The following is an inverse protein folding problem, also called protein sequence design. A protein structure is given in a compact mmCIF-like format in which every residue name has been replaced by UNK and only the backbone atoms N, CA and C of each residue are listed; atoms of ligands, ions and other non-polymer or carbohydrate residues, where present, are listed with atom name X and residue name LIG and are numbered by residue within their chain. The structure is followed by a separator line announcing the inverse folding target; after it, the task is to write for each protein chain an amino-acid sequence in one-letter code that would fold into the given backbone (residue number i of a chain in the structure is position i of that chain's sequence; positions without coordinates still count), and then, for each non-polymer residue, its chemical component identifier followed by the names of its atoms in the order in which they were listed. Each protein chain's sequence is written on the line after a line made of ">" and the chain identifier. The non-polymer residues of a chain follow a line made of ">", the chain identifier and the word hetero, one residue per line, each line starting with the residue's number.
data_IF_413605495976
#
_entry.id   IF_413605495976
#
_cell.length_a   1.000
_cell.length_b   1.000
_cell.length_c   1.000
_cell.angle_alpha   90.00
_cell.angle_beta   90.00
_cell.angle_gamma   90.00
#
_symmetry.space_group_name_H-M   'P 1'
#
loop_
_entity.id
_entity.type
_entity.pdbx_description
1 polymer ?
#
# COMPACT_ATOMS: atom_id res chain seq x y z
N UNK A 1 -4.49 -10.38 18.22
CA UNK A 1 -3.48 -9.90 18.11
C UNK A 1 -4.48 -8.20 17.61
N UNK A 2 -3.51 -7.48 18.81
CA UNK A 2 -3.38 -5.79 18.87
C UNK A 2 -2.82 -5.45 17.82
N UNK A 3 -3.66 -4.87 16.80
CA UNK A 3 -2.26 -3.93 16.20
C UNK A 3 -1.72 -2.60 16.64
N UNK A 4 -0.38 -2.26 16.09
CA UNK A 4 0.59 -1.52 16.36
C UNK A 4 0.31 -0.28 15.36
N UNK A 5 0.06 0.92 16.14
CA UNK A 5 0.42 2.54 15.51
C UNK A 5 1.30 2.63 14.76
N UNK A 6 1.74 2.57 13.61
CA UNK A 6 2.85 3.11 12.67
C UNK A 6 2.56 4.54 12.57
N UNK A 7 3.75 5.27 12.94
CA UNK A 7 3.85 6.35 12.35
C UNK A 7 5.09 6.71 11.09
N UNK A 8 4.05 7.07 9.83
CA UNK A 8 4.54 7.22 8.19
C UNK A 8 5.72 8.36 8.35
N UNK A 9 6.71 8.43 7.87
CA UNK A 9 7.92 9.61 7.71
C UNK A 9 7.22 10.43 6.50
N UNK A 10 6.31 11.27 6.63
CA UNK A 10 6.22 12.41 5.52
C UNK A 10 7.02 13.87 5.98
N UNK A 11 7.32 14.36 4.82
CA UNK A 11 8.07 15.77 5.52
C UNK A 11 7.14 16.55 5.51
N UNK A 12 7.07 17.75 6.27
CA UNK A 12 6.42 18.71 6.88
C UNK A 12 4.97 18.96 5.84
N UNK A 13 5.51 19.10 4.30
CA UNK A 13 4.67 20.22 4.09
C UNK A 13 4.10 19.17 2.66
N UNK A 14 4.49 17.72 3.17
CA UNK A 14 3.69 16.80 2.19
C UNK A 14 2.67 16.05 2.41
N UNK A 15 1.89 15.95 1.24
CA UNK A 15 0.47 15.47 1.52
C UNK A 15 0.36 13.61 0.75
N UNK A 16 1.30 13.60 -0.03
CA UNK A 16 2.17 12.22 -0.96
C UNK A 16 3.10 11.98 -0.55
N UNK A 17 3.12 10.76 -0.76
CA UNK A 17 4.77 10.26 -0.03
C UNK A 17 4.70 9.40 -0.89
N UNK A 18 6.05 8.81 -1.79
CA UNK A 18 6.20 7.46 -2.31
C UNK A 18 7.51 6.80 -1.57
N UNK A 19 7.15 5.42 -1.49
CA UNK A 19 8.49 4.57 -0.86
C UNK A 19 8.16 3.18 -1.51
N UNK A 20 9.58 3.10 -1.56
CA UNK A 20 10.41 1.37 -2.05
C UNK A 20 10.63 0.90 -1.07
N UNK A 21 10.36 -0.33 -0.77
CA UNK A 21 11.22 -1.33 0.55
C UNK A 21 11.75 -2.69 -0.72
N UNK A 22 12.93 -2.66 -0.49
CA UNK A 22 13.86 -4.21 -1.09
C UNK A 22 14.55 -4.51 0.22
N UNK A 23 13.95 -5.64 0.46
CA UNK A 23 14.11 -6.31 1.66
C UNK A 23 14.39 -7.89 1.37
N UNK A 24 15.03 -8.74 2.51
CA UNK A 24 15.22 -10.12 2.77
C UNK A 24 13.80 -10.44 2.97
N UNK A 25 12.65 -10.31 3.81
CA UNK A 25 11.23 -9.96 3.94
C UNK A 25 10.73 -8.72 4.28
N UNK A 26 9.46 -8.63 4.49
CA UNK A 26 8.88 -7.79 5.00
C UNK A 26 8.45 -7.74 6.29
N UNK A 27 9.50 -6.37 7.02
CA UNK A 27 9.44 -6.96 8.07
C UNK A 27 8.63 -5.80 9.01
N UNK A 28 7.45 -5.22 8.52
CA UNK A 28 6.45 -4.67 9.78
C UNK A 28 5.23 -5.68 9.74
N UNK A 29 4.91 -5.57 11.49
CA UNK A 29 4.10 -6.38 12.32
C UNK A 29 2.53 -5.78 11.65
N UNK A 30 1.53 -6.79 12.08
CA UNK A 30 0.39 -6.02 12.40
C UNK A 30 0.43 -4.95 12.84
N UNK A 31 -0.23 -4.09 11.75
CA UNK A 31 -0.33 -2.37 12.21
C UNK A 31 -1.31 -1.67 11.47
N UNK A 32 -1.22 -0.40 11.67
CA UNK A 32 -2.03 0.43 11.11
C UNK A 32 -1.74 1.95 11.11
N UNK A 33 -2.73 3.42 10.39
CA UNK A 33 -2.04 4.65 10.56
C UNK A 33 -3.33 5.29 9.46
N UNK A 34 -3.41 6.23 10.04
CA UNK A 34 -4.12 7.33 9.66
C UNK A 34 -4.33 7.51 8.05
N UNK A 35 -3.19 7.26 7.04
CA UNK A 35 -3.06 7.27 6.17
C UNK A 35 -3.93 6.40 4.99
N UNK A 36 -4.20 6.96 3.40
CA UNK A 36 -4.63 5.83 2.86
C UNK A 36 -3.29 5.63 2.06
N UNK A 37 -2.91 3.72 1.69
CA UNK A 37 -1.87 3.06 0.89
C UNK A 37 -2.20 2.46 0.34
N UNK A 38 -1.92 2.62 -0.78
CA UNK A 38 -1.59 1.76 -2.54
C UNK A 38 -0.25 1.28 -1.72
N UNK A 39 -0.23 -0.02 -1.77
CA UNK A 39 0.91 -1.13 -2.02
C UNK A 39 0.32 -2.05 -3.63
N UNK A 40 1.93 -1.71 -3.87
CA UNK A 40 2.30 -2.82 -5.50
C UNK A 40 3.54 -3.67 -5.06
N UNK A 41 2.56 -4.95 -4.99
CA UNK A 41 3.96 -5.83 -5.00
C UNK A 41 5.22 -5.83 -5.94
N UNK A 42 5.93 -5.84 -6.33
CA UNK A 42 6.61 -5.94 -6.98
C UNK A 42 8.20 -7.18 -7.16
N UNK A 43 8.25 -8.12 -6.12
CA UNK A 43 8.44 -9.57 -5.77
C UNK A 43 8.07 -9.79 -4.67
N UNK A 44 8.01 -11.10 -4.56
CA UNK A 44 7.90 -11.81 -3.36
C UNK A 44 6.25 -12.21 -3.46
N UNK A 45 5.86 -13.70 -2.64
CA UNK A 45 4.80 -14.04 -2.05
C UNK A 45 4.60 -14.77 -0.69
N UNK A 46 3.08 -14.78 -0.34
CA UNK A 46 3.05 -15.05 1.11
C UNK A 46 1.65 -14.82 1.29
N UNK A 47 1.30 -14.82 2.87
CA UNK A 47 -0.08 -13.97 3.47
C UNK A 47 -0.27 -12.64 3.48
N UNK A 48 -0.97 -12.18 3.24
CA UNK A 48 -1.71 -11.08 3.30
C UNK A 48 -2.67 -10.68 4.60
N UNK A 49 -2.77 -9.93 5.51
CA UNK A 49 -3.90 -9.87 6.35
C UNK A 49 -4.42 -8.41 6.59
N UNK A 50 -5.63 -8.26 5.67
CA UNK A 50 -6.26 -6.67 5.59
C UNK A 50 -7.84 -6.32 6.59
N UNK A 51 -7.90 -6.26 7.23
CA UNK A 51 -8.70 -5.94 8.64
C UNK A 51 -9.13 -7.79 8.82
N UNK A 52 -10.51 -7.80 8.43
CA UNK A 52 -10.77 -8.99 8.74
C UNK A 52 -10.61 -10.52 7.31
N UNK A 53 -10.12 -10.01 6.63
CA UNK A 53 -9.21 -10.63 5.37
C UNK A 53 -8.10 -11.26 5.94
N UNK A 54 -7.77 -12.80 5.36
CA UNK A 54 -6.88 -13.53 5.14
C UNK A 54 -6.76 -14.09 3.57
N UNK A 55 -5.80 -13.89 3.30
CA UNK A 55 -5.61 -14.08 1.67
C UNK A 55 -3.92 -14.37 1.27
N UNK A 56 -3.64 -15.06 0.01
CA UNK A 56 -2.30 -15.50 -0.31
C UNK A 56 -2.38 -14.09 -1.12
N UNK A 57 -0.46 -13.32 -1.39
CA UNK A 57 -0.11 -12.67 -1.92
C UNK A 57 0.81 -12.95 -2.72
N UNK A 58 0.98 -12.15 -3.80
CA UNK A 58 1.88 -12.86 -4.65
C UNK A 58 2.52 -11.52 -6.04
N UNK A 59 3.71 -11.52 -6.75
CA UNK A 59 3.97 -10.23 -7.72
C UNK A 59 2.75 -10.30 -8.50
N UNK A 60 3.07 -8.68 -8.60
CA UNK A 60 2.28 -7.62 -9.26
C UNK A 60 0.72 -7.42 -8.65
N UNK A 61 0.39 -7.98 -7.31
CA UNK A 61 -0.79 -7.79 -6.63
C UNK A 61 -0.75 -6.11 -6.32
N UNK A 62 -1.73 -5.54 -6.42
CA UNK A 62 -2.00 -4.42 -5.90
C UNK A 62 -3.09 -4.08 -4.89
N UNK A 63 -2.83 -3.37 -3.70
CA UNK A 63 -3.51 -3.46 -2.92
C UNK A 63 -4.00 -1.80 -2.51
N UNK A 64 -5.19 -1.43 -2.26
CA UNK A 64 -5.48 -0.14 -1.13
C UNK A 64 -5.95 -0.52 0.07
N UNK A 65 -5.97 0.23 1.08
CA UNK A 65 -5.85 -0.02 2.32
C UNK A 65 -6.22 1.51 2.81
N UNK A 66 -7.40 1.64 3.41
CA UNK A 66 -8.13 2.68 3.56
C UNK A 66 -7.94 3.47 5.31
N UNK A 67 -7.76 4.35 5.74
CA UNK A 67 -7.40 5.13 7.00
C UNK A 67 -7.73 3.82 8.37
N UNK A 68 -6.60 3.88 9.06
CA UNK A 68 -7.08 3.06 10.39
C UNK A 68 -7.32 1.74 10.03
N UNK A 69 -7.02 1.27 8.76
CA UNK A 69 -7.52 -0.27 8.51
C UNK A 69 -6.01 -1.18 9.17
N UNK A 70 -6.29 -1.73 9.65
CA UNK A 70 -5.22 -2.59 10.34
C UNK A 70 -4.73 -3.63 9.21
N UNK A 71 -3.04 -4.19 8.79
CA UNK A 71 -3.22 -4.87 7.87
C UNK A 71 -1.42 -5.47 8.08
N UNK A 72 -1.02 -6.40 7.32
CA UNK A 72 0.36 -7.09 7.17
C UNK A 72 0.24 -7.53 5.84
N UNK A 73 1.38 -7.57 5.71
CA UNK A 73 1.90 -8.67 4.60
C UNK A 73 3.58 -9.71 5.34
N UNK A 74 3.27 -11.07 5.46
CA UNK A 74 4.10 -12.10 5.60
C UNK A 74 4.62 -12.66 4.58
N UNK A 75 5.71 -12.61 4.36
CA UNK A 75 6.41 -13.62 3.13
C UNK A 75 6.64 -14.78 3.95
N UNK A 76 6.46 -16.10 3.14
CA UNK A 76 6.10 -17.15 3.08
C UNK A 76 7.55 -17.78 3.48
N UNK A 77 7.96 -19.26 4.27
CA UNK A 77 9.00 -19.49 4.88
C UNK A 77 10.66 -19.43 4.53
N UNK A 78 10.14 -19.76 3.18
CA UNK A 78 11.84 -19.78 2.06
C UNK A 78 12.65 -18.29 2.18
N UNK A 79 11.66 -17.06 3.04
CA UNK A 79 12.41 -15.92 2.70
C UNK A 79 13.52 -15.48 3.96
N UNK A 80 12.51 -16.27 4.70
CA UNK A 80 13.48 -16.51 6.24
C UNK A 80 15.01 -16.79 6.37
N UNK A 81 14.90 -17.98 4.71
CA UNK A 81 16.55 -18.75 4.84
C UNK A 81 17.17 -17.86 4.18
N UNK A 82 18.16 -17.39 4.91
CA UNK A 82 19.50 -16.21 4.69
C UNK A 82 20.27 -16.52 3.43
N UNK A 83 20.18 -17.72 3.21
CA UNK A 83 20.96 -18.68 1.83
C UNK A 83 20.28 -18.79 0.39
N UNK A 84 18.32 -18.24 0.78
CA UNK A 84 17.74 -18.14 -0.31
C UNK A 84 18.15 -17.49 -1.51
N UNK A 85 18.45 -15.99 -1.28
CA UNK A 85 18.67 -14.98 -2.10
C UNK A 85 17.41 -14.71 -2.53
N UNK A 86 16.24 -14.76 -2.05
CA UNK A 86 14.92 -14.39 -2.27
C UNK A 86 14.61 -12.70 -1.42
N UNK A 87 13.78 -11.83 -2.45
CA UNK A 87 13.75 -10.48 -1.98
C UNK A 87 12.30 -10.50 -1.73
N UNK A 88 11.71 -9.18 -0.79
CA UNK A 88 10.32 -8.84 -0.80
C UNK A 88 10.66 -7.38 -1.57
N UNK A 89 9.89 -7.18 -2.31
CA UNK A 89 10.12 -5.39 -2.70
C UNK A 89 8.44 -5.43 -3.15
N UNK A 90 8.54 -4.15 -2.51
CA UNK A 90 7.35 -3.31 -2.92
C UNK A 90 7.28 -1.75 -3.46
N UNK A 91 6.22 -1.02 -4.14
CA UNK A 91 6.06 0.41 -4.19
C UNK A 91 5.03 0.51 -3.20
N UNK A 92 4.92 1.69 -2.51
CA UNK A 92 3.50 2.25 -1.52
C UNK A 92 3.66 3.59 -1.61
N UNK A 93 1.85 4.39 -2.19
CA UNK A 93 1.80 5.72 -1.99
C UNK A 93 1.54 5.85 -1.07
N UNK A 94 1.61 6.63 0.13
CA UNK A 94 0.44 6.75 1.23
C UNK A 94 0.18 8.22 0.68
N UNK A 95 -0.96 8.50 1.10
CA UNK A 95 -1.75 9.55 0.97
C UNK A 95 -2.43 10.60 2.09
N UNK A 96 -1.88 11.15 2.59
CA UNK A 96 -2.67 11.66 4.23
C UNK A 96 -3.45 12.36 4.05
N UNK A 97 -4.76 12.08 5.40
CA UNK A 97 -6.21 11.96 5.16
C UNK A 97 -6.36 13.43 4.75
N UNK A 98 -5.94 14.64 4.93
CA UNK A 98 -6.18 15.95 5.08
C UNK A 98 -6.06 16.16 3.22
N UNK A 99 -5.87 15.34 2.70
CA UNK A 99 -5.58 15.86 1.45
C UNK A 99 -7.48 15.12 0.62
N UNK A 100 -8.02 14.75 1.50
CA UNK A 100 -9.49 14.45 0.62
C UNK A 100 -10.40 15.43 1.67
N UNK A 101 -9.99 16.36 2.23
CA UNK A 101 -10.94 16.81 3.85
C UNK A 101 -10.82 18.19 2.75
N UNK A 102 -12.08 18.98 2.75
CA UNK A 102 -12.35 20.34 2.36
C UNK A 102 -13.17 20.36 1.27
N UNK A 103 -13.31 21.28 0.45
CA UNK A 103 -14.07 21.64 -0.37
C UNK A 103 -13.92 20.59 -1.68
N UNK A 104 -12.70 20.39 -2.30
CA UNK A 104 -12.25 19.87 -3.29
C UNK A 104 -13.31 18.20 -3.60
N UNK A 105 -12.98 17.74 -2.52
CA UNK A 105 -13.68 16.28 -2.18
C UNK A 105 -15.17 16.63 -2.12
N UNK A 106 -15.87 17.34 -2.53
CA UNK A 106 -17.46 17.55 -1.99
C UNK A 106 -17.96 18.26 -3.60
N UNK A 107 -17.06 18.26 -4.60
CA UNK A 107 -17.19 18.61 -6.06
C UNK A 107 -18.16 17.00 -6.49
N UNK A 108 -18.67 17.25 -7.51
CA UNK A 108 -19.39 16.02 -7.76
C UNK A 108 -18.71 15.27 -9.00
N UNK A 109 -17.44 15.75 -9.44
CA UNK A 109 -16.50 15.38 -10.30
C UNK A 109 -15.57 14.47 -9.60
N UNK A 110 -15.51 14.68 -7.91
CA UNK A 110 -14.41 13.84 -6.89
C UNK A 110 -15.32 12.29 -6.75
N UNK A 111 -17.16 12.04 -7.23
CA UNK A 111 -17.48 11.39 -6.64
C UNK A 111 -16.96 9.80 -6.23
N UNK A 112 -16.76 9.65 -7.73
CA UNK A 112 -15.83 8.44 -7.92
C UNK A 112 -14.78 7.88 -6.56
N UNK A 113 -13.61 9.29 -6.24
CA UNK A 113 -13.01 9.06 -5.55
C UNK A 113 -13.44 8.73 -4.10
N UNK A 114 -14.32 9.69 -4.08
CA UNK A 114 -14.71 9.38 -2.65
C UNK A 114 -15.49 7.64 -2.58
N UNK A 115 -16.13 7.65 -3.46
CA UNK A 115 -16.57 6.13 -3.32
C UNK A 115 -15.32 5.24 -3.06
N UNK A 116 -14.53 5.31 -3.68
CA UNK A 116 -13.05 4.33 -4.03
C UNK A 116 -12.75 4.54 -2.27
N UNK A 117 -12.45 5.64 -1.81
CA UNK A 117 -12.02 5.93 -0.19
C UNK A 117 -12.94 5.29 0.78
N UNK A 118 -14.51 5.23 0.27
CA UNK A 118 -15.17 4.33 1.23
C UNK A 118 -15.08 2.92 1.40
N UNK A 119 -15.01 2.71 0.03
CA UNK A 119 -14.51 0.95 -0.46
C UNK A 119 -13.63 0.81 0.23
N UNK A 120 -12.52 1.51 0.37
CA UNK A 120 -10.78 1.23 0.68
C UNK A 120 -10.56 0.95 2.13
N UNK A 121 -11.43 1.27 3.01
CA UNK A 121 -11.83 1.22 4.39
C UNK A 121 -12.28 -0.52 5.18
N UNK A 122 -11.99 -1.52 4.25
CA UNK A 122 -12.26 -2.66 3.99
C UNK A 122 -11.52 -3.49 2.94
N UNK A 123 -10.11 -2.62 2.98
CA UNK A 123 -9.16 -3.00 1.46
C UNK A 123 -10.00 -3.23 0.24
N UNK A 124 -9.20 -3.16 -0.33
CA UNK A 124 -9.79 -3.21 -1.87
C UNK A 124 -8.08 -3.74 -2.96
N UNK A 125 -8.13 -5.44 -3.25
CA UNK A 125 -7.32 -5.69 -3.87
C UNK A 125 -8.23 -5.31 -5.49
N UNK A 126 -7.35 -4.66 -6.27
CA UNK A 126 -7.37 -4.71 -7.79
C UNK A 126 -7.11 -5.97 -8.18
N UNK A 127 -7.66 -6.35 -9.73
CA UNK A 127 -7.44 -7.28 -10.77
C UNK A 127 -7.56 -6.84 -12.22
N UNK A 128 -6.74 -7.32 -12.45
CA UNK A 128 -7.27 -7.62 -14.16
C UNK A 128 -6.33 -6.01 -14.70
N UNK A 129 -6.81 -5.41 -15.78
CA UNK A 129 -6.50 -4.32 -16.36
C UNK A 129 -6.06 -2.69 -15.49
N UNK A 130 -7.09 -2.62 -14.78
CA UNK A 130 -6.86 -1.86 -13.45
C UNK A 130 -5.61 -1.93 -12.22
N UNK A 131 -5.76 -3.42 -12.04
CA UNK A 131 -4.30 -3.38 -11.06
C UNK A 131 -3.14 -3.20 -12.45
N UNK A 132 -2.81 -3.78 -13.50
CA UNK A 132 -1.60 -3.38 -14.48
C UNK A 132 -1.65 -2.06 -14.81
N UNK A 133 -2.76 -1.32 -14.72
CA UNK A 133 -2.31 0.26 -15.14
C UNK A 133 -2.10 0.88 -13.63
N UNK A 134 -2.03 0.60 -12.57
CA UNK A 134 -1.88 1.21 -11.12
C UNK A 134 -0.53 0.87 -10.71
N UNK A 135 -0.27 -0.29 -10.73
CA UNK A 135 1.14 -0.92 -11.18
C UNK A 135 1.94 0.15 -12.12
N UNK A 136 1.49 0.51 -12.90
CA UNK A 136 2.65 0.76 -14.17
C UNK A 136 2.43 2.53 -13.53
N UNK A 137 1.62 2.97 -13.15
CA UNK A 137 1.51 4.56 -12.95
C UNK A 137 2.42 4.82 -12.11
N UNK A 138 2.11 4.22 -11.17
CA UNK A 138 3.27 4.13 -9.33
C UNK A 138 4.69 3.76 -9.87
N UNK A 139 5.58 2.86 -10.36
CA UNK A 139 6.42 2.74 -10.54
C UNK A 139 7.16 3.56 -11.83
N UNK A 140 6.17 4.39 -12.63
CA UNK A 140 6.75 5.66 -13.42
C UNK A 140 6.77 6.87 -12.60
N UNK A 141 6.05 6.80 -11.91
CA UNK A 141 5.90 8.24 -10.85
C UNK A 141 7.05 8.05 -9.80
N UNK A 142 7.47 6.95 -9.24
CA UNK A 142 8.90 7.03 -8.31
C UNK A 142 9.82 7.42 -9.44
N UNK A 143 10.12 6.50 -10.54
CA UNK A 143 11.54 6.52 -11.39
C UNK A 143 11.43 8.27 -11.96
N UNK A 144 9.84 8.84 -12.27
CA UNK A 144 10.53 10.38 -12.39
C UNK A 144 10.46 11.18 -11.00
N UNK A 145 10.70 10.52 -9.31
CA UNK A 145 11.00 11.15 -8.88
C UNK A 145 12.74 11.00 -8.08
N UNK A 146 13.02 9.78 -8.34
CA UNK A 146 14.30 9.91 -8.24
C UNK A 146 15.66 10.25 -9.52
N UNK A 147 14.69 10.97 -10.52
CA UNK A 147 15.20 11.88 -11.40
C UNK A 147 15.27 13.18 -11.69
N UNK A 148 14.51 13.74 -10.88
CA UNK A 148 14.25 14.80 -10.16
C UNK A 148 15.48 15.52 -9.30
#
# INVERSE_FOLDING_TARGET
>A
MKPLYQELPFADDNYINFYREDLPHFIVPWHYHPEIEIMCIEKGWGTRFVGDHIGGYEEGDVCMMGPQLPHEWRNDKEFFDSDSGLRATCHCVYFRKELFEGILIRLPEMANIRELIERSRRGIKFTGESRERIARYIRRTFLSLIHI
#
